data_IF_913350929442
#
_entry.id   IF_913350929442
#
_cell.length_a   1.000
_cell.length_b   1.000
_cell.length_c   1.000
_cell.angle_alpha   90.00
_cell.angle_beta   90.00
_cell.angle_gamma   90.00
#
_symmetry.space_group_name_H-M   'P 1'
#
loop_
_entity.id
_entity.type
_entity.pdbx_description
1 polymer ?
#
# COMPACT_ATOMS: atom_id res chain seq x y z
N UNK A 1 -17.88 20.65 -2.58
CA UNK A 1 -16.89 20.22 -1.65
C UNK A 1 -16.86 18.52 -1.53
N UNK A 2 -15.68 17.72 -2.72
CA UNK A 2 -15.38 16.55 -2.99
C UNK A 2 -15.35 15.20 -1.61
N UNK A 3 -15.64 14.52 -1.51
CA UNK A 3 -15.52 13.60 0.11
C UNK A 3 -14.08 13.83 0.40
N UNK A 4 -13.15 13.53 -0.57
CA UNK A 4 -11.84 13.77 -0.18
C UNK A 4 -10.83 15.41 0.27
N UNK A 5 -11.84 16.42 -0.05
CA UNK A 5 -11.63 17.69 0.22
C UNK A 5 -12.11 17.90 1.73
N UNK A 6 -13.01 17.04 1.65
CA UNK A 6 -13.79 16.96 3.06
C UNK A 6 -12.99 16.75 4.11
N UNK A 7 -13.03 15.34 3.88
CA UNK A 7 -11.60 14.44 4.80
C UNK A 7 -10.36 15.70 5.13
N UNK A 8 -9.62 15.73 3.90
CA UNK A 8 -8.61 16.85 4.06
C UNK A 8 -8.78 17.81 4.67
N UNK A 9 -10.11 18.62 4.31
CA UNK A 9 -10.66 19.62 5.70
C UNK A 9 -10.27 19.54 7.53
N UNK A 10 -11.40 18.07 7.37
CA UNK A 10 -11.52 17.92 8.57
C UNK A 10 -10.21 17.77 9.37
N UNK A 11 -8.85 16.85 8.84
CA UNK A 11 -7.62 16.98 9.29
C UNK A 11 -7.49 18.25 9.63
N UNK A 12 -7.30 19.30 8.32
CA UNK A 12 -6.68 20.38 8.66
C UNK A 12 -7.01 21.20 10.29
N UNK A 13 -8.95 20.89 10.20
CA UNK A 13 -9.41 22.01 11.16
C UNK A 13 -8.81 21.20 12.61
N UNK A 14 -8.56 19.73 12.55
CA UNK A 14 -8.02 19.20 13.55
C UNK A 14 -6.72 19.45 14.30
N UNK A 15 -6.04 19.43 12.84
CA UNK A 15 -4.55 20.19 13.24
C UNK A 15 -4.56 21.44 13.52
N UNK A 16 -5.57 22.12 13.46
CA UNK A 16 -5.64 23.45 13.94
C UNK A 16 -6.19 23.38 15.76
N UNK A 17 -6.88 22.92 15.85
CA UNK A 17 -7.08 22.40 17.02
C UNK A 17 -5.90 21.55 17.98
N UNK A 18 -5.04 20.95 17.73
CA UNK A 18 -4.10 20.61 18.85
C UNK A 18 -2.75 21.66 18.38
N UNK A 19 -2.89 22.37 17.22
CA UNK A 19 -2.02 23.33 17.46
C UNK A 19 -2.17 24.98 18.49
N UNK A 20 -2.79 24.53 18.54
CA UNK A 20 -3.48 25.83 19.42
C UNK A 20 -3.54 25.23 21.01
N UNK A 21 -3.37 24.15 21.18
CA UNK A 21 -3.63 23.58 22.59
C UNK A 21 -2.06 23.55 23.04
N UNK A 22 -1.07 23.20 21.78
CA UNK A 22 0.46 23.15 22.19
C UNK A 22 1.06 24.47 22.47
N UNK A 23 0.29 25.64 22.03
CA UNK A 23 1.16 26.89 22.07
C UNK A 23 1.29 27.50 23.61
N UNK A 24 2.06 28.55 23.54
CA UNK A 24 2.22 28.28 24.67
C UNK A 24 1.36 29.16 25.27
N UNK A 25 0.71 29.09 26.33
CA UNK A 25 -0.58 29.65 27.53
C UNK A 25 -1.34 28.55 28.54
N UNK A 26 -2.53 29.38 28.91
CA UNK A 26 -3.59 27.87 29.58
C UNK A 26 -3.97 27.16 28.72
N UNK A 27 -3.65 25.90 29.02
CA UNK A 27 -4.26 24.40 28.16
C UNK A 27 -5.48 24.19 28.61
N UNK A 28 -6.48 24.21 28.28
CA UNK A 28 -8.20 23.24 28.32
C UNK A 28 -8.12 21.76 27.67
N UNK A 29 -7.77 20.99 28.52
CA UNK A 29 -7.94 19.66 27.46
C UNK A 29 -8.97 19.06 27.17
N UNK A 30 -10.33 19.47 27.57
CA UNK A 30 -11.40 19.17 27.83
C UNK A 30 -12.00 19.51 26.53
N UNK A 31 -11.84 21.11 26.70
CA UNK A 31 -12.26 21.76 25.50
C UNK A 31 -12.16 21.30 24.15
N UNK A 32 -10.25 21.20 23.99
CA UNK A 32 -9.65 20.75 23.10
C UNK A 32 -10.22 19.45 22.63
N UNK A 33 -10.66 18.47 23.48
CA UNK A 33 -10.79 17.20 23.61
C UNK A 33 -12.28 17.12 22.40
N UNK A 34 -13.32 17.79 23.30
CA UNK A 34 -15.04 18.50 22.60
C UNK A 34 -14.77 18.59 21.21
N UNK A 35 -13.64 19.48 21.03
CA UNK A 35 -13.29 20.43 19.81
C UNK A 35 -13.03 19.01 18.61
N UNK A 36 -12.52 18.66 19.26
CA UNK A 36 -11.40 17.09 18.17
C UNK A 36 -13.13 16.24 18.11
N UNK A 37 -14.06 16.02 18.81
CA UNK A 37 -14.76 14.95 18.90
C UNK A 37 -15.89 15.35 18.05
N UNK A 38 -15.79 17.15 18.15
CA UNK A 38 -17.00 17.83 17.04
C UNK A 38 -16.32 17.55 15.48
N UNK A 39 -15.05 17.53 15.62
CA UNK A 39 -14.63 17.09 14.24
C UNK A 39 -14.67 16.09 13.46
N UNK A 40 -14.35 14.92 14.32
CA UNK A 40 -15.22 13.40 14.28
C UNK A 40 -16.36 13.02 14.24
N UNK A 41 -17.41 13.93 15.08
CA UNK A 41 -18.60 13.54 14.98
C UNK A 41 -19.65 13.56 13.35
N UNK A 42 -18.82 14.90 12.72
CA UNK A 42 -19.82 15.62 11.76
C UNK A 42 -19.78 14.11 10.90
N UNK A 43 -21.07 14.64 10.31
CA UNK A 43 -21.57 13.36 9.74
C UNK A 43 -21.15 13.37 8.40
N UNK A 44 -20.80 14.50 7.95
CA UNK A 44 -20.17 14.93 6.64
C UNK A 44 -19.14 14.80 6.38
N UNK A 45 -18.08 14.25 7.34
CA UNK A 45 -17.23 13.48 7.05
C UNK A 45 -17.18 12.56 7.34
N UNK A 46 -17.94 11.77 8.25
CA UNK A 46 -18.12 10.09 9.01
C UNK A 46 -18.56 10.01 7.13
N UNK A 47 -19.49 10.50 6.34
CA UNK A 47 -20.02 9.80 5.25
C UNK A 47 -19.01 10.17 4.15
N UNK A 48 -18.27 10.89 4.04
CA UNK A 48 -17.05 11.57 3.30
C UNK A 48 -16.22 9.99 3.62
N UNK A 49 -16.16 9.71 4.44
CA UNK A 49 -14.97 8.22 4.52
C UNK A 49 -15.49 7.15 4.08
N UNK A 50 -17.22 6.86 4.39
CA UNK A 50 -17.47 5.72 3.90
C UNK A 50 -17.96 5.90 2.26
N UNK A 51 -18.44 6.73 1.89
CA UNK A 51 -17.84 7.03 0.53
C UNK A 51 -16.18 7.09 -0.76
N UNK A 52 -15.45 7.24 0.66
CA UNK A 52 -14.00 7.40 0.32
C UNK A 52 -14.02 5.21 -0.25
N UNK A 53 -14.70 5.00 -1.05
CA UNK A 53 -13.92 3.76 -1.92
C UNK A 53 -12.92 3.65 -2.22
N UNK A 54 -11.48 2.91 -1.40
CA UNK A 54 -10.75 2.85 -2.33
C UNK A 54 -11.20 1.60 -3.49
N UNK A 55 -11.01 2.18 -4.49
CA UNK A 55 -11.46 1.00 -5.73
C UNK A 55 -10.99 0.13 -5.50
N UNK A 56 -11.99 -1.18 -5.58
CA UNK A 56 -11.19 -2.52 -5.20
C UNK A 56 -10.35 -2.66 -6.62
N UNK A 57 -9.32 -3.47 -6.81
CA UNK A 57 -9.02 -3.85 -8.27
C UNK A 57 -10.02 -4.29 -8.93
N UNK A 58 -10.27 -4.06 -10.04
CA UNK A 58 -10.99 -5.42 -10.75
C UNK A 58 -10.48 -5.99 -11.18
N UNK A 59 -11.22 -7.19 -11.48
CA UNK A 59 -10.83 -8.86 -11.54
C UNK A 59 -10.00 -8.57 -12.77
N UNK A 60 -9.56 -8.14 -13.99
CA UNK A 60 -8.88 -7.58 -14.78
C UNK A 60 -7.75 -7.32 -14.26
N UNK A 61 -7.39 -6.56 -13.31
CA UNK A 61 -6.35 -5.81 -13.11
C UNK A 61 -5.95 -6.94 -11.67
N UNK A 62 -6.20 -7.26 -11.00
CA UNK A 62 -6.14 -8.48 -10.37
C UNK A 62 -5.35 -9.76 -10.93
N UNK A 63 -6.33 -10.24 -12.16
CA UNK A 63 -5.53 -11.04 -13.07
C UNK A 63 -4.32 -11.02 -13.60
N UNK A 64 -4.33 -9.37 -14.18
CA UNK A 64 -2.91 -8.66 -14.34
C UNK A 64 -2.01 -9.18 -13.56
N UNK A 65 -1.60 -8.80 -12.60
CA UNK A 65 -1.25 -8.92 -11.50
C UNK A 65 -0.72 -10.17 -11.04
N UNK A 66 -1.85 -11.07 -11.08
CA UNK A 66 -0.98 -12.48 -10.52
C UNK A 66 -0.27 -12.77 -12.42
N UNK A 67 -0.66 -12.60 -13.43
CA UNK A 67 0.21 -12.74 -14.74
C UNK A 67 1.57 -12.42 -14.16
N UNK A 68 2.28 -11.04 -13.95
CA UNK A 68 3.15 -10.78 -14.22
C UNK A 68 3.83 -10.81 -12.27
N UNK A 69 3.50 -11.25 -11.47
CA UNK A 69 3.56 -11.72 -10.38
C UNK A 69 4.40 -13.24 -10.87
N UNK A 70 3.79 -14.03 -11.64
CA UNK A 70 4.57 -15.26 -12.80
C UNK A 70 5.47 -15.27 -13.03
N UNK A 71 5.37 -13.90 -14.12
CA UNK A 71 6.54 -13.54 -14.87
C UNK A 71 7.67 -13.02 -13.89
N UNK A 72 7.42 -12.25 -13.10
CA UNK A 72 8.31 -11.81 -12.08
C UNK A 72 8.94 -13.00 -10.73
N UNK A 73 8.52 -14.26 -11.23
CA UNK A 73 8.69 -15.11 -10.34
C UNK A 73 10.56 -15.31 -10.23
N UNK A 74 10.81 -15.26 -9.12
CA UNK A 74 12.54 -15.63 -8.92
C UNK A 74 12.53 -17.07 -9.21
N UNK A 75 13.30 -16.93 -10.28
CA UNK A 75 14.02 -18.40 -10.48
C UNK A 75 14.34 -19.10 -9.24
N UNK A 76 14.17 -20.28 -8.74
CA UNK A 76 14.49 -20.61 -7.58
C UNK A 76 16.97 -20.56 -8.00
N UNK A 77 16.97 -20.54 -6.77
CA UNK A 77 18.88 -20.12 -6.77
C UNK A 77 19.22 -21.48 -7.64
N UNK A 78 18.79 -22.38 -8.10
CA UNK A 78 19.29 -23.84 -8.10
C UNK A 78 19.36 -24.04 -9.56
N UNK A 79 18.39 -23.64 -10.14
CA UNK A 79 17.81 -22.67 -11.35
C UNK A 79 18.45 -22.02 -12.14
N UNK A 80 19.18 -21.17 -11.64
CA UNK A 80 19.95 -20.09 -12.11
C UNK A 80 21.78 -21.33 -12.19
N UNK A 81 22.45 -20.84 -13.12
CA UNK A 81 23.45 -21.10 -13.38
C UNK A 81 24.45 -19.88 -12.92
N UNK A 82 25.49 -20.19 -11.70
CA UNK A 82 25.70 -18.98 -11.19
C UNK A 82 27.07 -19.40 -11.17
N UNK A 83 27.99 -19.87 -11.99
CA UNK A 83 29.37 -20.21 -12.52
C UNK A 83 30.01 -20.56 -13.65
N UNK A 84 30.50 -20.45 -14.37
CA UNK A 84 31.10 -20.95 -15.53
C UNK A 84 31.28 -22.09 -15.56
N UNK A 85 31.89 -23.31 -14.52
CA UNK A 85 31.80 -24.68 -14.52
C UNK A 85 30.56 -25.49 -14.48
N UNK A 86 29.36 -24.51 -13.30
CA UNK A 86 28.22 -25.39 -13.43
C UNK A 86 27.88 -25.36 -15.25
N UNK A 87 27.67 -24.20 -15.92
CA UNK A 87 27.48 -24.22 -17.01
C UNK A 87 28.05 -25.06 -18.14
N UNK A 88 28.95 -25.28 -17.64
CA UNK A 88 29.91 -26.46 -18.92
C UNK A 88 29.63 -27.90 -18.32
N UNK A 89 28.92 -28.14 -17.24
CA UNK A 89 28.74 -29.29 -16.51
C UNK A 89 27.22 -29.81 -16.94
N UNK A 90 26.37 -28.78 -16.98
CA UNK A 90 24.99 -28.72 -17.76
C UNK A 90 24.73 -29.13 -18.79
N UNK A 91 25.76 -28.25 -19.84
CA UNK A 91 25.78 -28.35 -21.10
C UNK A 91 26.08 -30.34 -21.75
N UNK A 92 27.33 -30.61 -21.12
CA UNK A 92 27.63 -32.06 -20.99
C UNK A 92 26.66 -32.64 -21.01
N UNK A 93 25.55 -32.57 -19.50
CA UNK A 93 24.48 -33.52 -19.06
C UNK A 93 23.83 -33.73 -20.49
N UNK A 94 23.48 -32.54 -20.94
CA UNK A 94 22.16 -32.19 -21.96
C UNK A 94 22.29 -32.84 -23.55
N UNK A 95 23.64 -32.74 -23.48
CA UNK A 95 24.39 -33.11 -24.90
C UNK A 95 24.06 -34.87 -24.48
N UNK A 96 24.72 -35.63 -23.80
CA UNK A 96 24.66 -36.55 -23.35
C UNK A 96 23.26 -37.41 -23.08
N UNK A 97 22.25 -36.74 -22.70
CA UNK A 97 21.00 -37.18 -22.44
C UNK A 97 20.49 -37.25 -24.24
N UNK A 98 20.64 -36.25 -24.90
CA UNK A 98 20.28 -36.23 -26.17
C UNK A 98 20.86 -37.30 -26.94
N UNK A 99 21.98 -37.85 -26.74
CA UNK A 99 22.57 -38.84 -27.56
C UNK A 99 22.13 -40.51 -27.06
N UNK A 100 21.59 -40.18 -26.17
CA UNK A 100 20.49 -41.60 -25.41
C UNK A 100 19.27 -41.91 -25.93
N UNK A 101 18.60 -40.50 -26.29
CA UNK A 101 17.34 -40.78 -27.25
C UNK A 101 17.36 -40.94 -28.73
#
# INVERSE_FOLDING_TARGET
MDPEQRVAKALEDAQGILARHVEPGPRDCEQTINNLLDVLDDEAVVQALKDWKVEKPTKEQVDELKRLSAIARMPDESEIVTSREEAEARIRDLNDKARME
#
